data_IF_226751219709
#
_entry.id   IF_226751219709
#
_cell.length_a   1.000
_cell.length_b   1.000
_cell.length_c   1.000
_cell.angle_alpha   90.00
_cell.angle_beta   90.00
_cell.angle_gamma   90.00
#
_symmetry.space_group_name_H-M   'P 1'
#
loop_
_entity.id
_entity.type
_entity.pdbx_description
1 polymer ?
#
# COMPACT_ATOMS: atom_id res chain seq x y z
N UNK A 1 -54.47 57.20 9.56
CA UNK A 1 -54.05 56.00 9.37
C UNK A 1 -52.30 55.78 9.10
N UNK A 2 -51.48 54.96 9.59
CA UNK A 2 -50.01 54.70 9.51
C UNK A 2 -49.86 53.40 9.33
N UNK A 3 -49.12 53.55 7.99
CA UNK A 3 -48.55 52.64 7.25
C UNK A 3 -47.34 52.63 7.77
N UNK A 4 -46.22 51.32 8.67
CA UNK A 4 -45.71 50.92 9.41
C UNK A 4 -44.89 50.42 7.47
N UNK A 5 -43.25 50.51 7.75
CA UNK A 5 -42.50 50.43 6.79
C UNK A 5 -42.07 49.28 7.22
N UNK A 6 -41.60 48.63 5.65
CA UNK A 6 -41.01 47.30 6.22
C UNK A 6 -39.84 47.57 5.48
N UNK A 7 -39.10 46.99 6.08
CA UNK A 7 -37.17 47.06 5.80
C UNK A 7 -36.70 45.74 5.71
N UNK A 8 -35.98 45.81 4.28
CA UNK A 8 -35.34 44.38 3.73
C UNK A 8 -34.03 45.02 3.81
N UNK A 9 -33.46 43.17 4.79
CA UNK A 9 -32.50 43.30 4.98
C UNK A 9 -32.01 42.29 3.59
N UNK A 10 -30.44 42.45 3.26
CA UNK A 10 -29.81 42.14 2.12
C UNK A 10 -28.58 41.20 3.14
N UNK A 11 -28.22 40.44 3.08
CA UNK A 11 -26.98 39.29 3.58
C UNK A 11 -26.44 39.07 2.79
N UNK A 12 -25.14 39.87 2.79
CA UNK A 12 -23.99 39.72 2.08
C UNK A 12 -23.37 38.34 2.55
N UNK A 13 -23.47 37.04 1.76
CA UNK A 13 -22.52 35.93 2.54
C UNK A 13 -21.42 36.09 1.36
N UNK A 14 -20.10 36.33 2.57
CA UNK A 14 -18.52 36.38 1.79
C UNK A 14 -18.36 34.98 2.09
N UNK A 15 -18.16 34.31 1.16
CA UNK A 15 -17.66 32.77 0.81
C UNK A 15 -16.51 33.37 0.97
N UNK A 16 -16.31 32.46 2.08
CA UNK A 16 -14.65 32.30 2.33
C UNK A 16 -13.72 31.13 1.34
N UNK A 17 -12.33 31.52 0.83
CA UNK A 17 -11.86 30.59 -0.52
C UNK A 17 -11.65 29.76 0.20
N UNK A 18 -11.62 28.78 0.07
CA UNK A 18 -10.91 27.62 0.33
C UNK A 18 -9.38 27.43 -0.19
N UNK A 19 -8.51 27.54 0.80
CA UNK A 19 -6.99 27.14 0.14
C UNK A 19 -7.04 25.80 -0.05
N UNK A 20 -6.96 25.12 -1.52
CA UNK A 20 -6.42 23.67 -1.58
C UNK A 20 -5.03 23.80 -1.71
N UNK A 21 -4.61 23.31 -0.86
CA UNK A 21 -2.68 23.22 -0.96
C UNK A 21 -3.03 21.88 -1.59
N UNK A 22 -2.89 22.47 -3.06
CA UNK A 22 -2.21 21.48 -4.07
C UNK A 22 -1.01 20.88 -3.54
N UNK A 23 -0.81 20.57 -2.80
CA UNK A 23 0.80 19.51 -3.07
C UNK A 23 1.03 18.96 -4.21
N UNK A 24 1.52 19.87 -5.00
CA UNK A 24 2.69 18.99 -5.94
C UNK A 24 3.44 18.17 -5.60
N UNK A 25 2.97 16.43 -5.84
CA UNK A 25 3.91 15.46 -5.51
C UNK A 25 4.74 15.45 -6.14
N UNK A 26 5.91 16.19 -6.12
CA UNK A 26 7.14 16.08 -6.53
C UNK A 26 7.77 15.04 -6.98
N UNK A 27 7.94 14.32 -8.76
CA UNK A 27 8.20 12.85 -8.74
C UNK A 27 9.68 12.94 -7.77
N UNK A 28 9.71 11.73 -6.60
CA UNK A 28 10.30 11.13 -5.66
C UNK A 28 11.66 10.69 -6.45
N UNK A 29 12.79 11.27 -6.69
CA UNK A 29 13.99 10.53 -6.71
C UNK A 29 13.78 9.39 -6.53
N UNK A 30 14.06 8.60 -7.31
CA UNK A 30 14.35 7.17 -7.10
C UNK A 30 14.54 6.52 -6.22
N UNK A 31 14.26 6.85 -4.78
CA UNK A 31 14.79 6.12 -3.58
C UNK A 31 15.59 4.61 -3.90
N UNK A 32 16.32 4.38 -3.94
CA UNK A 32 17.25 3.55 -4.08
C UNK A 32 16.96 2.45 -2.66
N UNK A 33 16.04 1.71 -2.55
CA UNK A 33 15.42 0.80 -1.68
C UNK A 33 16.67 -0.07 -1.52
N UNK A 34 16.53 -0.98 -0.57
CA UNK A 34 17.01 -2.21 -0.39
C UNK A 34 15.85 -3.44 -0.56
N UNK A 35 16.03 -4.50 -0.91
CA UNK A 35 14.86 -4.83 -1.59
C UNK A 35 14.51 -6.24 -0.27
N UNK A 36 13.34 -6.57 0.45
CA UNK A 36 13.46 -8.25 1.03
C UNK A 36 13.29 -9.08 0.14
N UNK A 37 14.68 -9.72 -0.80
CA UNK A 37 14.31 -10.77 -1.58
C UNK A 37 14.44 -12.19 -0.76
N UNK A 38 13.21 -12.89 -1.47
CA UNK A 38 13.14 -14.10 -1.19
C UNK A 38 11.94 -14.51 -0.41
N UNK A 39 11.51 -15.53 -0.22
CA UNK A 39 10.58 -16.23 0.57
C UNK A 39 9.73 -15.90 2.21
N UNK A 40 8.78 -15.57 2.44
CA UNK A 40 8.61 -15.26 3.68
C UNK A 40 7.11 -16.38 3.96
N UNK A 41 6.90 -16.56 5.37
CA UNK A 41 5.81 -17.82 5.52
C UNK A 41 5.31 -17.51 7.04
N UNK A 42 4.53 -17.92 7.02
CA UNK A 42 2.94 -18.06 8.54
C UNK A 42 2.64 -19.66 7.61
N UNK A 43 1.85 -20.40 8.86
CA UNK A 43 1.31 -20.80 8.95
C UNK A 43 0.14 -21.13 7.34
N UNK A 44 -0.69 -20.00 7.75
CA UNK A 44 -1.56 -20.07 6.19
C UNK A 44 -1.42 -19.02 5.38
N UNK A 45 0.08 -18.55 5.27
CA UNK A 45 0.29 -17.62 3.95
C UNK A 45 2.08 -18.33 3.71
N UNK A 46 2.10 -17.46 2.62
CA UNK A 46 3.37 -17.87 2.06
C UNK A 46 3.92 -17.01 1.04
N UNK A 47 4.59 -15.86 0.89
CA UNK A 47 4.61 -14.65 0.00
C UNK A 47 5.99 -14.95 -0.99
N UNK A 48 6.38 -14.95 -1.48
CA UNK A 48 8.00 -15.08 -2.43
C UNK A 48 7.76 -13.16 -3.33
N UNK A 49 8.94 -12.84 -2.80
CA UNK A 49 9.12 -11.36 -3.76
C UNK A 49 10.26 -11.35 -4.35
N UNK A 50 10.46 -10.85 -5.67
CA UNK A 50 12.00 -10.76 -6.41
C UNK A 50 11.96 -8.86 -6.76
N UNK A 51 13.08 -9.31 -6.71
CA UNK A 51 13.56 -7.81 -7.92
C UNK A 51 14.19 -8.37 -9.36
N UNK A 52 14.11 -8.03 -10.04
CA UNK A 52 14.59 -8.10 -11.49
C UNK A 52 13.94 -7.51 -12.74
N UNK A 53 15.19 -7.27 -13.50
CA UNK A 53 15.05 -6.33 -14.79
C UNK A 53 14.14 -5.04 -14.74
N UNK A 54 14.85 -4.29 -13.45
CA UNK A 54 13.92 -3.21 -13.15
C UNK A 54 12.55 -2.75 -12.43
N UNK A 55 11.95 -4.37 -12.46
CA UNK A 55 10.95 -4.74 -11.61
C UNK A 55 10.51 -5.48 -10.43
N UNK A 56 9.58 -4.99 -9.24
CA UNK A 56 9.40 -6.12 -8.05
C UNK A 56 8.29 -6.39 -8.01
N UNK A 57 8.54 -7.80 -8.12
CA UNK A 57 7.62 -9.15 -8.19
C UNK A 57 7.37 -9.42 -6.76
N UNK A 58 5.65 -10.01 -6.91
CA UNK A 58 5.22 -10.90 -5.93
C UNK A 58 4.64 -11.96 -6.14
N UNK A 59 4.68 -13.28 -5.17
CA UNK A 59 3.68 -14.16 -5.38
C UNK A 59 3.27 -14.76 -4.13
N UNK A 60 1.90 -14.53 -3.66
CA UNK A 60 1.40 -14.69 -2.95
C UNK A 60 0.26 -16.19 -2.98
N UNK A 61 0.53 -17.00 -1.71
CA UNK A 61 -0.37 -18.34 -1.75
C UNK A 61 -1.17 -17.96 -0.31
N UNK A 62 -2.26 -18.21 -0.03
CA UNK A 62 -3.15 -19.01 0.83
C UNK A 62 -3.03 -20.33 1.06
N UNK A 63 -2.55 -21.15 1.71
CA UNK A 63 -1.94 -22.13 2.34
C UNK A 63 -2.95 -22.96 3.02
N UNK A 64 -3.99 -22.36 3.09
CA UNK A 64 -5.44 -22.95 3.71
C UNK A 64 -6.36 -23.54 2.77
N UNK A 65 -5.84 -23.20 1.41
CA UNK A 65 -6.93 -23.40 0.14
C UNK A 65 -6.18 -23.94 -1.23
N UNK A 66 -6.40 -24.60 -1.69
CA UNK A 66 -5.56 -25.29 -2.88
C UNK A 66 -5.99 -24.61 -3.76
N UNK A 67 -4.60 -24.29 -4.80
CA UNK A 67 -4.76 -23.31 -6.49
C UNK A 67 -5.07 -21.86 -5.39
N UNK A 68 -4.77 -21.49 -4.49
CA UNK A 68 -5.44 -20.39 -3.98
C UNK A 68 -3.78 -19.20 -4.27
N UNK A 69 -3.45 -18.62 -5.39
CA UNK A 69 -2.29 -18.23 -5.16
C UNK A 69 -2.68 -16.81 -6.34
N UNK A 70 -1.81 -15.79 -6.06
CA UNK A 70 -1.60 -14.91 -7.01
C UNK A 70 -0.21 -14.07 -7.46
N UNK A 71 0.25 -14.11 -8.47
CA UNK A 71 1.25 -13.38 -9.12
C UNK A 71 0.70 -11.62 -9.38
N UNK A 72 2.09 -10.78 -9.10
CA UNK A 72 1.71 -9.58 -9.22
C UNK A 72 3.24 -9.13 -9.67
N UNK A 73 3.04 -7.58 -10.47
CA UNK A 73 4.76 -7.05 -11.16
C UNK A 73 4.30 -5.79 -10.96
N UNK A 74 5.93 -4.92 -10.43
CA UNK A 74 5.19 -3.17 -11.07
C UNK A 74 4.67 -2.56 -9.44
N UNK A 75 5.45 -3.24 -8.18
CA UNK A 75 5.03 -2.23 -6.88
C UNK A 75 5.35 -0.98 -7.40
N UNK A 76 4.69 -0.18 -6.77
CA UNK A 76 4.86 1.47 -6.19
C UNK A 76 5.49 1.15 -4.67
N UNK A 77 6.59 2.09 -4.58
CA UNK A 77 7.50 2.04 -3.37
C UNK A 77 7.16 3.28 -2.85
N UNK A 78 7.51 3.15 -1.29
CA UNK A 78 7.07 4.54 -0.92
C UNK A 78 7.45 3.99 0.60
N UNK A 79 7.89 5.05 1.85
CA UNK A 79 8.28 4.99 3.31
C UNK A 79 9.66 5.44 3.39
N UNK A 80 10.33 5.00 3.78
CA UNK A 80 11.89 5.45 4.34
C UNK A 80 13.20 4.19 4.19
N UNK A 81 14.27 4.90 4.17
CA UNK A 81 15.47 3.02 4.23
C UNK A 81 14.85 2.72 6.13
N UNK A 82 14.60 3.01 6.74
CA UNK A 82 14.47 2.47 7.91
C UNK A 82 12.74 1.23 7.89
N UNK A 83 12.03 1.88 7.02
CA UNK A 83 10.63 0.98 7.07
C UNK A 83 10.53 1.25 5.64
N UNK A 84 10.76 0.33 4.61
CA UNK A 84 10.41 0.27 2.71
C UNK A 84 9.06 -0.21 2.65
N UNK A 85 7.88 0.04 1.76
CA UNK A 85 6.62 -0.24 1.62
C UNK A 85 6.68 -0.32 -0.15
N UNK A 86 6.38 -1.76 -0.14
CA UNK A 86 6.02 -2.02 -1.70
C UNK A 86 4.49 -1.98 -1.64
N UNK A 87 4.07 -1.76 -2.65
CA UNK A 87 2.42 -1.99 -3.17
C UNK A 87 2.35 -2.30 -4.36
N UNK A 88 1.58 -3.31 -4.69
CA UNK A 88 1.23 -3.80 -5.85
C UNK A 88 -0.30 -3.51 -5.90
N UNK A 89 -0.88 -3.14 -7.31
CA UNK A 89 -2.61 -2.83 -7.22
C UNK A 89 -2.88 -4.00 -8.45
N UNK A 90 -3.78 -4.92 -7.76
CA UNK A 90 -4.71 -5.35 -8.82
C UNK A 90 -6.17 -5.38 -8.56
N UNK A 91 -6.60 -4.81 -9.47
CA UNK A 91 -8.13 -4.14 -9.99
C UNK A 91 -8.52 -3.44 -8.80
N UNK A 92 -7.75 -2.18 -7.91
CA UNK A 92 -7.94 -1.93 -6.38
C UNK A 92 -7.77 -2.66 -5.20
N UNK A 93 -7.56 -3.65 -5.26
CA UNK A 93 -7.03 -4.62 -4.40
C UNK A 93 -5.69 -4.27 -3.87
N UNK A 94 -4.72 -3.82 -2.97
CA UNK A 94 -3.51 -3.40 -3.00
C UNK A 94 -3.41 -4.63 -2.02
N UNK A 95 -2.01 -5.08 -2.27
CA UNK A 95 -1.13 -5.99 -1.80
C UNK A 95 0.55 -4.73 -0.82
N UNK A 96 0.28 -5.26 -0.27
CA UNK A 96 1.56 -4.29 0.74
C UNK A 96 2.61 -5.02 1.72
N UNK A 97 3.59 -4.89 1.15
CA UNK A 97 4.76 -5.45 1.97
C UNK A 97 5.48 -4.58 2.26
N UNK A 98 5.61 -4.46 3.90
CA UNK A 98 6.44 -3.80 4.94
C UNK A 98 7.41 -4.28 5.34
N UNK A 99 8.45 -3.72 4.92
CA UNK A 99 9.91 -4.71 5.43
C UNK A 99 11.59 -3.17 6.31
N UNK A 100 11.42 -3.78 7.14
CA UNK A 100 12.59 -3.29 7.69
C UNK A 100 14.37 -3.64 7.41
N UNK A 101 14.97 -2.96 6.50
CA UNK A 101 16.05 -3.49 6.81
C UNK A 101 17.19 -4.06 7.64
N UNK A 102 16.92 -3.14 9.14
CA UNK A 102 17.29 -3.93 10.08
C UNK A 102 16.83 -4.84 10.78
N UNK A 103 15.12 -5.72 10.10
CA UNK A 103 15.07 -6.72 10.57
C UNK A 103 14.87 -7.71 9.49
N UNK A 104 15.87 -8.10 9.15
CA UNK A 104 15.21 -8.78 7.33
C UNK A 104 14.61 -9.85 7.43
N UNK A 105 14.24 -10.39 8.69
CA UNK A 105 13.57 -11.71 8.69
C UNK A 105 12.24 -11.75 8.74
N UNK A 106 12.16 -10.51 8.74
CA UNK A 106 10.22 -10.44 8.63
C UNK A 106 10.08 -9.64 7.65
N UNK A 107 8.99 -9.43 7.50
CA UNK A 107 7.87 -8.98 6.20
C UNK A 107 6.61 -8.52 6.92
N UNK A 108 5.68 -7.78 6.99
CA UNK A 108 4.52 -7.47 6.96
C UNK A 108 3.61 -7.50 5.96
N UNK A 109 2.95 -8.48 6.15
CA UNK A 109 2.12 -8.74 4.35
C UNK A 109 0.90 -7.64 4.92
N UNK A 110 0.13 -7.01 4.40
CA UNK A 110 -1.02 -6.41 4.26
C UNK A 110 -1.79 -6.58 2.54
N UNK A 111 -2.91 -7.03 3.06
CA UNK A 111 -4.35 -7.00 2.07
C UNK A 111 -5.13 -6.21 2.42
N UNK A 112 -5.42 -5.25 1.26
CA UNK A 112 -6.49 -3.71 1.52
C UNK A 112 -7.23 -3.50 0.44
N UNK A 113 -8.63 -3.78 0.39
CA UNK A 113 -9.86 -3.67 -0.41
C UNK A 113 -10.05 -2.39 -1.07
N UNK A 114 -10.83 -2.45 -2.00
CA UNK A 114 -10.74 -1.01 -2.83
C UNK A 114 -11.33 0.25 -2.06
N UNK A 115 -11.94 -0.08 -0.86
CA UNK A 115 -12.82 0.44 0.07
C UNK A 115 -11.80 1.73 1.11
N UNK A 116 -10.42 0.35 1.03
CA UNK A 116 -9.33 1.37 2.23
C UNK A 116 -9.45 0.46 3.17
N UNK A 117 -9.96 -0.46 3.37
CA UNK A 117 -10.36 -1.57 4.57
C UNK A 117 -9.20 -2.74 4.54
N UNK A 118 -8.23 -2.71 5.22
CA UNK A 118 -7.15 -3.70 5.71
C UNK A 118 -8.34 -5.22 6.17
N UNK A 119 -7.46 -5.84 5.13
CA UNK A 119 -8.39 -7.45 5.32
C UNK A 119 -7.81 -8.69 5.24
N UNK A 120 -6.51 -8.13 5.51
CA UNK A 120 -5.46 -9.41 5.78
C UNK A 120 -4.24 -8.43 6.56
N UNK A 121 -3.37 -8.64 7.87
CA UNK A 121 -2.82 -8.32 8.04
C UNK A 121 -1.83 -9.03 9.08
N UNK A 122 -0.66 -9.64 8.48
CA UNK A 122 0.03 -10.63 9.27
C UNK A 122 1.87 -10.09 9.00
N UNK A 123 2.51 -10.98 10.30
CA UNK A 123 3.73 -10.64 10.20
C UNK A 123 4.28 -12.35 9.44
N UNK A 124 4.97 -12.15 8.56
CA UNK A 124 5.90 -13.51 8.29
C UNK A 124 7.33 -13.30 8.37
N UNK A 125 7.89 -14.70 8.65
CA UNK A 125 9.28 -14.72 8.57
C UNK A 125 9.95 -15.41 7.42
N UNK A 126 11.33 -14.96 7.35
CA UNK A 126 11.35 -15.77 6.05
C UNK A 126 12.01 -16.99 6.45
N UNK A 127 11.82 -17.90 5.47
CA UNK A 127 12.18 -19.40 5.30
C UNK A 127 13.24 -19.21 3.99
N UNK A 128 13.85 -20.80 4.24
CA UNK A 128 14.51 -21.15 3.09
C UNK A 128 13.81 -21.26 2.12
N UNK A 129 14.28 -20.67 0.93
CA UNK A 129 13.73 -21.28 -0.78
C UNK A 129 13.22 -23.02 -0.11
N UNK A 130 12.64 -23.54 -0.76
CA UNK A 130 12.28 -24.98 -1.30
C UNK A 130 13.27 -25.22 -2.16
N UNK A 131 14.24 -26.36 -1.80
CA UNK A 131 15.16 -26.61 -3.15
C UNK A 131 14.81 -27.32 -4.37
N UNK A 132 15.11 -26.36 -5.06
CA UNK A 132 14.27 -26.78 -6.52
C UNK A 132 14.07 -28.30 -6.83
N UNK A 133 13.02 -28.72 -6.95
CA UNK A 133 13.21 -30.35 -7.02
C UNK A 133 13.52 -30.28 -8.34
N UNK A 134 14.73 -30.85 -8.93
CA UNK A 134 15.18 -30.85 -10.56
C UNK A 134 13.90 -31.72 -11.47
#
# INVERSE_FOLDING_TARGET
MNYKAITLATILGIATPAIIDVTTTKPALAQTFDYPDGTFASKDWKVSVSYSNNVYYYYGENRRYRDSYISLSGAVTSGNNARQIYTWNNNGMKYRITWRPSDPNFVRLEVINPRGRVILNQILESVPEDPVSP
#
